data_IF_142872224210
#
_entry.id   IF_142872224210
#
_cell.length_a   1.000
_cell.length_b   1.000
_cell.length_c   1.000
_cell.angle_alpha   90.00
_cell.angle_beta   90.00
_cell.angle_gamma   90.00
#
_symmetry.space_group_name_H-M   'P 1'
#
loop_
_entity.id
_entity.type
_entity.pdbx_description
1 polymer ?
#
# COMPACT_ATOMS: atom_id res chain seq x y z
N UNK A 1 19.10 -3.74 2.19
CA UNK A 1 17.79 -2.97 1.86
C UNK A 1 17.82 -1.93 0.73
N UNK A 2 16.28 -2.17 0.13
CA UNK A 2 15.89 -1.12 -1.35
C UNK A 2 14.77 -0.46 -0.69
N UNK A 3 15.01 0.94 -1.51
CA UNK A 3 13.95 1.91 -1.99
C UNK A 3 13.48 1.51 -3.25
N UNK A 4 12.27 1.94 -3.61
CA UNK A 4 11.98 1.91 -5.02
C UNK A 4 10.11 2.46 -5.26
N UNK A 5 9.96 2.95 -6.18
CA UNK A 5 8.28 3.43 -6.09
C UNK A 5 7.87 2.53 -7.31
N UNK A 6 6.64 2.05 -6.68
CA UNK A 6 5.66 1.97 -7.91
C UNK A 6 4.40 3.26 -8.18
N UNK A 7 4.02 3.25 -9.47
CA UNK A 7 3.05 4.47 -9.84
C UNK A 7 2.66 3.79 -10.77
N UNK A 8 0.94 3.51 -10.38
CA UNK A 8 0.06 2.77 -11.24
C UNK A 8 -1.49 3.65 -11.21
N UNK A 9 -2.44 3.42 -12.16
CA UNK A 9 -3.89 4.33 -12.01
C UNK A 9 -4.58 2.72 -11.77
N UNK A 10 -5.58 3.58 -10.70
CA UNK A 10 -6.74 2.90 -10.03
C UNK A 10 -7.90 3.12 -11.26
N UNK A 11 -9.04 2.32 -11.36
CA UNK A 11 -10.20 2.61 -12.47
C UNK A 11 -11.11 3.47 -11.44
N UNK A 12 -10.72 3.49 -10.18
CA UNK A 12 -12.02 4.87 -9.41
C UNK A 12 -11.07 5.26 -8.37
N UNK A 13 -11.17 6.73 -7.64
CA UNK A 13 -10.83 7.04 -6.70
C UNK A 13 -11.24 6.10 -5.20
N UNK A 14 -10.23 6.41 -4.28
CA UNK A 14 -10.78 5.08 -3.36
C UNK A 14 -11.93 5.99 -1.87
N UNK A 15 -13.09 5.65 -1.76
CA UNK A 15 -14.07 6.02 -1.26
C UNK A 15 -13.96 6.51 0.36
N UNK A 16 -15.03 7.25 0.36
CA UNK A 16 -14.63 7.88 2.14
C UNK A 16 -13.54 9.04 2.29
N UNK A 17 -13.65 9.52 3.10
CA UNK A 17 -13.33 11.16 3.83
C UNK A 17 -11.84 10.95 4.43
N UNK A 18 -11.81 10.13 5.19
CA UNK A 18 -10.53 10.46 6.36
C UNK A 18 -9.30 10.26 5.48
N UNK A 19 -8.84 11.04 5.84
CA UNK A 19 -7.43 11.73 5.16
C UNK A 19 -5.96 11.20 5.10
N UNK A 20 -5.86 10.35 6.06
CA UNK A 20 -5.01 9.47 6.63
C UNK A 20 -4.91 8.08 7.10
N UNK A 21 -4.39 7.22 7.31
CA UNK A 21 -4.41 6.36 8.00
C UNK A 21 -2.90 5.39 8.29
N UNK A 22 -2.45 5.33 9.18
CA UNK A 22 -1.36 4.36 9.64
C UNK A 22 -1.71 3.10 10.28
N UNK A 23 -0.64 2.28 10.02
CA UNK A 23 -1.60 0.83 10.21
C UNK A 23 0.14 -0.39 10.62
N UNK A 24 0.00 -1.18 11.23
CA UNK A 24 1.05 -2.22 11.46
C UNK A 24 2.08 -1.73 12.09
N UNK A 25 3.28 -2.44 11.95
CA UNK A 25 4.46 -2.32 12.93
C UNK A 25 6.18 -3.12 11.93
N UNK A 26 7.20 -2.33 11.75
CA UNK A 26 8.36 -2.65 11.37
C UNK A 26 8.82 -3.89 12.14
N UNK A 27 8.35 -4.75 12.51
CA UNK A 27 8.90 -6.06 13.02
C UNK A 27 9.12 -6.97 12.14
N UNK A 28 10.20 -7.86 12.59
CA UNK A 28 10.53 -9.17 11.64
C UNK A 28 8.85 -9.72 11.28
N UNK A 29 9.17 -10.18 9.55
CA UNK A 29 8.27 -10.86 9.12
C UNK A 29 6.82 -10.21 8.86
N UNK A 30 7.10 -8.69 9.38
CA UNK A 30 5.81 -7.86 9.16
C UNK A 30 6.14 -6.28 8.57
N UNK A 31 4.97 -5.51 8.42
CA UNK A 31 5.26 -3.87 7.61
C UNK A 31 4.64 -2.85 8.52
N UNK A 32 4.75 -1.79 8.12
CA UNK A 32 4.19 -0.58 8.49
C UNK A 32 3.74 0.10 7.14
N UNK A 33 2.76 0.59 7.35
CA UNK A 33 2.27 1.87 6.23
C UNK A 33 1.74 2.69 6.50
N UNK A 34 1.73 3.68 5.53
CA UNK A 34 0.69 4.83 6.31
C UNK A 34 0.09 5.39 4.56
N UNK A 35 -0.49 5.58 4.57
CA UNK A 35 -1.95 5.83 3.44
C UNK A 35 -2.26 7.59 3.34
N UNK A 36 -2.36 8.03 2.45
CA UNK A 36 -2.33 9.02 2.34
C UNK A 36 -3.43 9.29 1.04
N UNK A 37 -4.48 10.57 1.41
CA UNK A 37 -5.17 10.89 0.13
C UNK A 37 -4.49 12.05 -0.63
N UNK A 38 -4.21 11.67 -1.60
CA UNK A 38 -3.77 12.65 -2.99
C UNK A 38 -4.31 13.43 -4.02
N UNK A 39 -5.96 12.56 -4.06
CA UNK A 39 -6.37 12.99 -5.11
C UNK A 39 -6.00 12.72 -6.49
N UNK A 40 -6.98 12.88 -7.66
CA UNK A 40 -7.42 11.95 -9.05
C UNK A 40 -7.46 10.20 -8.93
N UNK A 41 -6.94 9.71 -9.52
CA UNK A 41 -7.08 7.96 -10.14
C UNK A 41 -5.37 7.42 -9.61
N UNK A 42 -4.40 8.09 -9.91
CA UNK A 42 -2.80 7.77 -9.86
C UNK A 42 -2.96 6.47 -8.02
N UNK A 43 -2.02 6.29 -8.23
CA UNK A 43 -1.92 5.13 -7.15
C UNK A 43 -0.19 5.25 -7.10
N UNK A 44 0.10 5.81 -5.80
CA UNK A 44 2.04 6.25 -5.93
C UNK A 44 2.02 5.35 -4.78
N UNK A 45 2.69 3.94 -4.38
CA UNK A 45 3.36 3.07 -3.67
C UNK A 45 4.87 3.30 -3.39
N UNK A 46 5.66 4.21 -2.31
CA UNK A 46 7.03 3.52 -1.89
C UNK A 46 7.22 2.75 -1.04
N UNK A 47 8.11 2.26 -1.62
CA UNK A 47 8.66 0.97 -0.53
C UNK A 47 9.86 1.31 0.02
N UNK A 48 10.34 1.29 1.19
CA UNK A 48 11.37 0.61 1.83
C UNK A 48 11.76 -0.51 2.37
N UNK A 49 12.40 -1.75 1.69
CA UNK A 49 12.03 -3.22 2.30
C UNK A 49 13.50 -3.16 2.87
N UNK A 50 13.73 -4.64 3.61
CA UNK A 50 14.64 -5.01 4.61
C UNK A 50 15.08 -5.98 3.06
N UNK A 51 14.10 -6.75 2.11
CA UNK A 51 14.31 -7.98 1.14
C UNK A 51 14.77 -7.35 -0.07
N UNK A 52 15.64 -7.71 -0.65
CA UNK A 52 16.59 -6.95 -1.89
C UNK A 52 15.87 -8.19 -2.88
N UNK A 53 16.01 -8.01 -4.16
CA UNK A 53 15.47 -9.31 -4.95
C UNK A 53 14.19 -9.40 -5.90
N UNK A 54 13.64 -8.79 -4.46
CA UNK A 54 11.73 -8.75 -4.67
C UNK A 54 10.76 -8.08 -5.26
N UNK A 55 11.55 -7.41 -6.32
CA UNK A 55 10.75 -5.82 -6.79
C UNK A 55 9.58 -6.53 -7.72
N UNK A 56 9.52 -7.45 -8.53
CA UNK A 56 9.04 -8.40 -9.09
C UNK A 56 7.75 -9.23 -8.49
N UNK A 57 8.11 -9.27 -6.97
CA UNK A 57 7.19 -10.28 -5.89
C UNK A 57 6.06 -8.78 -5.77
N UNK A 58 6.68 -7.74 -5.02
CA UNK A 58 6.11 -6.29 -4.69
C UNK A 58 4.80 -6.03 -6.17
N UNK A 59 5.70 -5.59 -7.16
CA UNK A 59 4.80 -5.49 -8.47
C UNK A 59 3.70 -6.61 -8.49
N UNK A 60 3.87 -7.17 -8.66
CA UNK A 60 2.53 -8.56 -8.42
C UNK A 60 1.47 -8.27 -7.59
N UNK A 61 2.21 -7.85 -6.16
CA UNK A 61 1.52 -8.41 -5.27
C UNK A 61 0.33 -6.56 -4.75
N UNK A 62 1.09 -5.85 -5.99
CA UNK A 62 0.54 -4.28 -5.60
C UNK A 62 -0.45 -4.07 -6.77
N UNK A 63 0.05 -4.95 -8.37
CA UNK A 63 -1.59 -4.87 -9.21
C UNK A 63 -2.37 -5.59 -8.45
N UNK A 64 -2.38 -7.14 -8.12
CA UNK A 64 -3.62 -7.45 -7.37
C UNK A 64 -4.79 -6.45 -6.26
N UNK A 65 -3.80 -5.72 -5.47
CA UNK A 65 -4.09 -4.63 -4.76
C UNK A 65 -4.86 -3.62 -5.36
N UNK A 66 -4.49 -3.37 -6.08
CA UNK A 66 -5.09 -2.01 -7.18
C UNK A 66 -6.54 -2.85 -7.84
N UNK A 67 -6.02 -4.04 -8.55
CA UNK A 67 -7.46 -4.53 -9.14
C UNK A 67 -8.49 -4.91 -8.32
N UNK A 68 -8.28 -5.39 -6.96
CA UNK A 68 -9.10 -5.87 -5.96
C UNK A 68 -10.02 -4.55 -5.30
N UNK A 69 -9.18 -3.35 -5.35
CA UNK A 69 -9.79 -2.01 -4.60
C UNK A 69 -9.82 -1.13 -5.02
N UNK A 70 -9.55 -0.83 -5.97
CA UNK A 70 -9.13 0.31 -7.20
C UNK A 70 -9.03 1.82 -5.90
N UNK A 71 -7.87 1.28 -5.61
CA UNK A 71 -8.03 2.85 -4.66
C UNK A 71 -7.09 4.01 -5.30
N UNK A 72 -7.73 4.06 -5.99
CA UNK A 72 -7.67 5.62 -6.60
C UNK A 72 -7.37 7.22 -5.77
N UNK A 73 -6.28 7.49 -6.14
CA UNK A 73 -5.68 8.95 -5.63
C UNK A 73 -5.52 8.84 -4.34
N UNK A 74 -4.66 7.98 -4.19
CA UNK A 74 -3.92 7.83 -2.72
C UNK A 74 -2.66 7.50 -2.85
N UNK A 75 -1.50 7.56 -2.01
CA UNK A 75 -0.25 7.49 -1.86
C UNK A 75 -0.10 6.65 -0.38
N UNK A 76 0.94 5.72 -0.75
CA UNK A 76 1.00 4.77 -0.10
C UNK A 76 2.46 4.19 0.02
N UNK A 77 2.88 4.62 1.59
CA UNK A 77 4.46 4.59 2.35
C UNK A 77 4.42 2.97 2.95
N UNK A 78 5.31 2.34 2.84
CA UNK A 78 5.90 1.18 3.21
C UNK A 78 7.29 0.99 4.02
N UNK A 79 6.89 0.52 5.29
CA UNK A 79 8.26 -0.14 5.73
C UNK A 79 8.77 -1.65 6.05
N UNK A 80 8.98 -1.95 5.27
CA UNK A 80 8.66 -3.40 5.56
C UNK A 80 9.78 -4.22 5.75
N UNK A 81 9.87 -5.31 7.17
CA UNK A 81 11.37 -6.30 7.42
C UNK A 81 10.75 -7.49 6.91
N UNK A 82 10.58 -7.70 5.89
CA UNK A 82 10.75 -9.32 5.59
C UNK A 82 8.96 -9.82 5.30
N UNK A 83 8.24 -9.15 5.26
CA UNK A 83 6.78 -9.81 5.67
C UNK A 83 6.94 -10.56 4.27
N UNK A 84 5.76 -11.49 4.20
CA UNK A 84 5.70 -12.32 2.68
C UNK A 84 4.25 -11.97 2.52
N UNK A 85 3.77 -12.05 1.23
CA UNK A 85 3.00 -11.53 0.45
C UNK A 85 1.60 -11.43 0.91
N UNK A 86 1.27 -12.98 1.55
CA UNK A 86 -0.09 -12.85 2.11
C UNK A 86 -0.28 -12.04 3.24
N UNK A 87 1.15 -11.49 3.72
CA UNK A 87 1.00 -10.50 5.22
C UNK A 87 0.65 -9.09 4.61
N UNK A 88 1.56 -8.78 3.43
CA UNK A 88 1.85 -7.31 2.70
C UNK A 88 0.36 -7.42 1.70
N UNK A 89 -0.41 -8.26 1.13
CA UNK A 89 -1.86 -7.96 0.71
C UNK A 89 -2.76 -7.78 1.71
N UNK A 90 -2.64 -8.32 2.67
CA UNK A 90 -3.71 -8.05 4.18
C UNK A 90 -3.73 -7.01 4.71
N UNK A 91 -2.47 -6.57 4.84
CA UNK A 91 -2.33 -5.08 5.45
C UNK A 91 -2.15 -3.91 4.44
N UNK A 92 -2.16 -4.32 3.05
CA UNK A 92 -2.72 -3.40 1.96
C UNK A 92 -4.71 -3.01 2.03
N UNK A 93 -5.40 -4.19 2.20
CA UNK A 93 -6.55 -3.86 2.63
C UNK A 93 -7.40 -3.56 3.25
N UNK A 94 -6.22 -3.58 4.48
CA UNK A 94 -6.68 -3.41 6.24
C UNK A 94 -6.42 -1.58 6.15
N UNK A 95 -5.64 -1.32 5.21
CA UNK A 95 -5.24 0.35 4.96
C UNK A 95 -6.20 1.56 4.30
N UNK A 96 -6.64 0.38 2.98
CA UNK A 96 -7.71 1.11 2.27
C UNK A 96 -8.76 0.75 2.82
N UNK A 97 -9.05 -0.18 3.00
CA UNK A 97 -10.60 -0.13 4.58
C UNK A 97 -10.20 1.20 5.66
N UNK A 98 -9.38 1.57 6.13
CA UNK A 98 -9.40 2.48 7.42
C UNK A 98 -9.85 3.64 6.62
N UNK A 99 -9.11 3.89 5.43
CA UNK A 99 -9.27 5.00 4.47
C UNK A 99 -11.45 5.44 3.74
N UNK A 100 -11.71 4.43 3.64
CA UNK A 100 -13.39 4.04 3.11
C UNK A 100 -14.05 5.06 4.47
N UNK A 101 -13.71 4.56 5.74
CA UNK A 101 -14.26 4.69 6.97
C UNK A 101 -14.63 6.34 7.12
N UNK A 102 -16.07 6.69 7.03
CA UNK A 102 -16.22 8.09 7.42
C UNK A 102 -15.22 8.93 8.78
N UNK A 103 -14.88 9.97 8.64
CA UNK A 103 -13.93 10.70 10.05
C UNK A 103 -14.85 11.32 10.90
#
# INVERSE_FOLDING_TARGET
MEKFTISTRAQRPLSGTTRQAILGVVASGNLELLFERIGGDTVEINILTASTGYRTVWEAVIRDFVERTSPGGVRITIHDNGARPDTVMLRLMQGAKMLEMPS
#
